data_IF_570892548970
#
_entry.id   IF_570892548970
#
_cell.length_a   1.000
_cell.length_b   1.000
_cell.length_c   1.000
_cell.angle_alpha   90.00
_cell.angle_beta   90.00
_cell.angle_gamma   90.00
#
_symmetry.space_group_name_H-M   'P 1'
#
loop_
_entity.id
_entity.type
_entity.pdbx_description
1 polymer ?
#
# COMPACT_ATOMS: atom_id res chain seq x y z
N UNK A 1 11.50 78.78 -11.73
CA UNK A 1 10.28 77.71 -11.28
C UNK A 1 10.31 76.62 -12.02
N UNK A 2 11.68 75.68 -11.44
CA UNK A 2 11.45 74.30 -12.08
C UNK A 2 11.21 73.52 -10.88
N UNK A 3 10.19 72.51 -11.52
CA UNK A 3 9.56 71.84 -10.62
C UNK A 3 10.83 70.50 -11.09
N UNK A 4 11.08 69.68 -9.43
CA UNK A 4 11.77 68.46 -8.90
C UNK A 4 11.11 67.22 -9.41
N UNK A 5 11.42 66.70 -10.07
CA UNK A 5 10.70 65.47 -10.66
C UNK A 5 11.33 64.32 -9.42
N UNK A 6 10.16 64.39 -8.59
CA UNK A 6 9.80 63.44 -7.08
C UNK A 6 9.79 61.98 -7.11
N UNK A 7 9.23 61.76 -8.39
CA UNK A 7 8.65 60.58 -8.44
C UNK A 7 10.15 59.16 -8.97
N UNK A 8 11.08 59.80 -9.78
CA UNK A 8 12.28 58.79 -9.97
C UNK A 8 12.94 58.28 -8.44
N UNK A 9 13.12 59.24 -7.44
CA UNK A 9 14.50 59.26 -6.14
C UNK A 9 13.03 58.24 -5.61
N UNK A 10 11.80 58.50 -5.51
CA UNK A 10 11.16 57.45 -4.45
C UNK A 10 11.23 55.77 -4.60
N UNK A 11 11.15 55.88 -6.26
CA UNK A 11 11.63 54.18 -6.40
C UNK A 11 12.86 53.94 -6.90
N UNK A 12 14.02 54.75 -6.56
CA UNK A 12 15.36 54.68 -6.23
C UNK A 12 15.57 53.84 -4.55
N UNK A 13 15.09 54.81 -3.62
CA UNK A 13 15.22 54.09 -1.86
C UNK A 13 14.38 52.71 -1.42
N UNK A 14 13.55 52.64 -2.98
CA UNK A 14 13.42 51.33 -2.11
C UNK A 14 13.87 50.06 -2.00
N UNK A 15 14.83 50.06 -3.15
CA UNK A 15 16.31 49.21 -3.87
C UNK A 15 17.39 49.16 -2.64
N UNK A 16 16.84 49.59 -1.09
CA UNK A 16 17.84 48.97 -0.72
C UNK A 16 18.62 47.71 -0.89
N UNK A 17 19.52 47.51 -1.21
CA UNK A 17 20.37 46.65 -1.83
C UNK A 17 20.24 45.25 -0.81
N UNK A 18 19.03 44.62 -1.37
CA UNK A 18 19.38 42.74 -0.55
C UNK A 18 20.57 42.62 -1.14
N UNK A 19 21.24 42.21 0.27
CA UNK A 19 22.33 41.83 0.17
C UNK A 19 22.30 40.35 -1.38
N UNK A 20 23.56 39.62 -1.35
CA UNK A 20 23.89 38.54 -2.31
C UNK A 20 22.97 37.16 -1.29
N UNK A 21 22.67 37.73 -0.25
CA UNK A 21 22.21 36.26 0.70
C UNK A 21 20.83 36.62 0.34
N UNK A 22 20.07 37.08 0.31
CA UNK A 22 18.88 37.76 0.54
C UNK A 22 18.14 37.44 -1.05
N UNK A 23 19.21 37.28 -1.66
CA UNK A 23 18.22 37.18 -3.05
C UNK A 23 18.69 35.73 -3.11
N UNK A 24 19.65 35.03 -3.22
CA UNK A 24 19.68 33.32 -3.08
C UNK A 24 18.54 33.35 -2.10
N UNK A 25 17.82 33.77 -0.84
CA UNK A 25 16.74 33.26 -0.29
C UNK A 25 15.54 33.46 -1.18
N UNK A 26 15.54 34.55 -1.73
CA UNK A 26 14.39 35.05 -2.90
C UNK A 26 14.25 33.74 -3.52
N UNK A 27 15.44 33.31 -4.28
CA UNK A 27 15.29 32.31 -5.60
C UNK A 27 14.64 31.28 -5.03
N UNK A 28 15.64 30.43 -4.13
CA UNK A 28 15.46 29.42 -3.73
C UNK A 28 14.10 29.06 -3.15
N UNK A 29 13.34 30.06 -2.69
CA UNK A 29 12.03 30.11 -2.43
C UNK A 29 10.75 29.65 -3.42
N UNK A 30 11.37 29.79 -4.55
CA UNK A 30 10.13 30.01 -5.78
C UNK A 30 10.14 28.47 -5.93
N UNK A 31 11.38 27.72 -5.56
CA UNK A 31 11.62 26.12 -6.00
C UNK A 31 10.58 25.45 -5.33
N UNK A 32 10.41 23.95 -5.69
CA UNK A 32 9.49 22.90 -4.79
C UNK A 32 10.53 22.79 -3.74
N UNK A 33 11.60 23.45 -3.52
CA UNK A 33 12.36 22.40 -2.31
C UNK A 33 12.26 22.98 -0.85
N UNK A 34 11.50 24.07 -1.12
CA UNK A 34 10.34 24.65 -0.01
C UNK A 34 9.05 24.07 0.20
N UNK A 35 8.56 23.93 -0.34
CA UNK A 35 7.29 22.94 -0.38
C UNK A 35 7.46 21.41 0.25
N UNK A 36 8.81 21.03 -0.54
CA UNK A 36 9.37 19.86 -0.08
C UNK A 36 9.57 19.87 1.46
N UNK A 37 10.18 20.73 1.92
CA UNK A 37 11.08 20.94 3.22
C UNK A 37 9.56 20.95 3.88
N UNK A 38 8.81 21.77 3.89
CA UNK A 38 7.38 22.06 4.93
C UNK A 38 6.54 21.04 4.85
N UNK A 39 6.16 20.27 3.92
CA UNK A 39 5.30 18.79 3.85
C UNK A 39 6.05 17.55 4.97
N UNK A 40 7.47 18.08 4.76
CA UNK A 40 8.69 17.04 5.59
C UNK A 40 8.31 17.33 6.80
N UNK A 41 8.49 18.49 7.80
CA UNK A 41 8.18 19.24 8.50
C UNK A 41 6.77 18.64 9.37
N UNK A 42 5.66 19.08 8.29
CA UNK A 42 4.50 18.73 9.08
C UNK A 42 4.58 16.96 9.71
N UNK A 43 4.79 16.48 8.31
CA UNK A 43 4.68 14.85 8.76
C UNK A 43 5.02 14.86 9.95
N UNK A 44 6.68 15.26 10.23
CA UNK A 44 7.41 14.74 11.50
C UNK A 44 6.93 15.42 12.58
N UNK A 45 6.07 16.43 12.89
CA UNK A 45 5.44 17.25 13.72
C UNK A 45 3.73 16.39 13.90
N UNK A 46 3.93 15.49 12.95
CA UNK A 46 2.27 14.83 13.20
C UNK A 46 2.83 13.11 13.37
N UNK A 47 4.64 13.24 13.63
CA UNK A 47 4.99 11.39 14.05
C UNK A 47 5.08 10.30 12.77
N UNK A 48 4.93 10.93 11.54
CA UNK A 48 5.78 10.27 10.82
C UNK A 48 7.29 10.42 10.28
N UNK A 49 7.72 8.78 10.42
CA UNK A 49 8.87 8.68 9.78
C UNK A 49 9.70 9.28 7.86
N UNK A 50 10.50 10.51 8.21
CA UNK A 50 10.75 10.93 6.59
C UNK A 50 11.63 10.80 5.58
N UNK A 51 11.66 10.00 4.90
CA UNK A 51 13.16 10.34 3.69
C UNK A 51 12.76 10.93 2.43
N UNK A 52 13.96 11.49 2.31
CA UNK A 52 13.55 12.94 1.46
C UNK A 52 14.61 12.77 0.11
N UNK A 53 14.96 12.80 -0.99
CA UNK A 53 15.51 12.89 -1.78
C UNK A 53 15.80 11.27 -2.10
N UNK A 54 15.18 10.09 -2.03
CA UNK A 54 15.14 9.04 -2.48
C UNK A 54 15.60 8.56 -3.76
N UNK A 55 16.74 8.15 -4.08
CA UNK A 55 16.83 7.87 -5.96
C UNK A 55 16.79 6.40 -5.98
N UNK A 56 16.14 6.06 -7.12
CA UNK A 56 15.58 5.17 -7.87
C UNK A 56 15.97 4.57 -9.28
N UNK A 57 16.46 3.47 -9.59
CA UNK A 57 16.99 3.34 -10.90
C UNK A 57 15.45 2.58 -11.86
N UNK A 58 14.83 3.64 -12.57
CA UNK A 58 13.63 3.02 -13.46
C UNK A 58 13.57 1.90 -14.64
N UNK A 59 12.85 0.89 -13.56
CA UNK A 59 12.92 -0.83 -14.43
C UNK A 59 12.96 -0.66 -15.88
N UNK A 60 12.46 0.41 -16.22
CA UNK A 60 11.75 0.71 -17.98
C UNK A 60 12.52 1.58 -18.90
N UNK A 61 13.53 2.12 -18.19
CA UNK A 61 14.09 3.23 -18.87
C UNK A 61 16.05 3.47 -18.51
N UNK A 62 16.20 2.52 -17.58
CA UNK A 62 17.75 2.84 -16.95
C UNK A 62 18.14 4.00 -16.26
N UNK A 63 17.14 4.89 -16.14
CA UNK A 63 17.30 6.31 -15.81
C UNK A 63 17.19 6.40 -14.13
N UNK A 64 18.21 7.37 -13.12
CA UNK A 64 17.84 7.58 -12.16
C UNK A 64 16.70 8.86 -12.12
N UNK A 65 15.87 8.17 -10.83
CA UNK A 65 15.01 9.20 -10.64
C UNK A 65 15.11 9.45 -9.01
N UNK A 66 14.44 10.66 -8.94
CA UNK A 66 14.47 11.20 -7.51
C UNK A 66 12.66 10.81 -7.08
N UNK A 67 12.84 10.33 -5.43
CA UNK A 67 11.29 10.49 -5.27
C UNK A 67 11.45 12.01 -4.15
N UNK A 68 10.99 12.38 -4.59
CA UNK A 68 10.85 13.95 -3.50
C UNK A 68 10.39 13.57 -1.74
N UNK A 69 9.16 12.85 -1.49
CA UNK A 69 9.30 12.29 -0.14
C UNK A 69 8.71 10.87 -0.07
N UNK A 70 9.14 9.75 0.82
CA UNK A 70 8.65 8.79 1.36
C UNK A 70 8.70 8.98 2.77
N UNK A 71 6.70 9.00 3.67
CA UNK A 71 6.71 9.05 4.44
C UNK A 71 6.24 7.79 4.79
N UNK A 72 6.54 7.28 6.60
CA UNK A 72 5.93 5.81 6.68
C UNK A 72 5.57 6.12 8.29
N UNK A 73 4.55 5.26 9.12
CA UNK A 73 4.05 4.78 9.97
C UNK A 73 4.27 3.21 10.58
N UNK A 74 4.53 2.85 11.50
CA UNK A 74 4.76 1.68 12.13
C UNK A 74 4.42 1.44 13.19
N UNK A 75 3.35 -0.07 12.77
CA UNK A 75 2.60 -0.61 14.12
C UNK A 75 3.21 -2.38 14.11
N UNK A 76 2.94 -2.79 15.34
CA UNK A 76 3.61 -4.01 15.83
C UNK A 76 1.97 -5.03 15.97
N UNK A 77 1.30 -5.99 15.27
CA UNK A 77 0.29 -6.83 15.28
C UNK A 77 0.63 -8.31 15.77
N UNK A 78 0.29 -9.18 16.15
CA UNK A 78 0.18 -10.36 16.72
C UNK A 78 1.69 -10.56 17.80
N UNK A 79 1.22 -10.31 18.78
CA UNK A 79 2.31 -10.71 20.22
C UNK A 79 3.60 -9.77 19.44
N UNK A 80 3.26 -8.91 18.57
CA UNK A 80 4.52 -8.21 18.11
C UNK A 80 5.86 -9.04 16.82
N UNK A 81 4.90 -9.99 16.37
CA UNK A 81 5.34 -10.60 15.22
C UNK A 81 5.53 -10.06 13.61
N UNK A 82 4.66 -9.10 13.71
CA UNK A 82 4.33 -9.05 12.62
C UNK A 82 4.31 -7.19 12.61
N UNK A 83 5.10 -6.44 11.44
CA UNK A 83 4.86 -5.35 11.45
C UNK A 83 4.49 -4.58 9.84
N UNK A 84 2.87 -3.91 10.34
CA UNK A 84 2.25 -2.95 9.75
C UNK A 84 2.70 -1.74 9.33
N UNK A 85 3.31 -1.57 7.95
CA UNK A 85 3.50 -0.50 7.64
C UNK A 85 1.95 0.39 6.92
N UNK A 86 2.38 1.88 6.81
CA UNK A 86 1.54 2.70 6.04
C UNK A 86 2.39 3.74 5.39
N UNK A 87 2.25 3.69 4.64
CA UNK A 87 3.36 4.88 3.22
C UNK A 87 2.78 5.46 2.39
N UNK A 88 3.34 6.73 2.49
CA UNK A 88 3.03 7.54 1.57
C UNK A 88 4.05 8.05 0.86
N UNK A 89 3.65 8.01 -0.30
CA UNK A 89 4.49 8.17 -1.49
C UNK A 89 4.03 9.49 -2.16
N UNK A 90 5.11 11.08 -1.90
CA UNK A 90 4.65 11.90 -1.90
C UNK A 90 5.14 12.74 -3.08
N UNK A 91 4.79 13.33 -3.58
CA UNK A 91 5.28 14.37 -4.88
C UNK A 91 4.81 15.86 -4.89
N UNK A 92 5.79 16.67 -4.79
CA UNK A 92 5.94 18.21 -4.42
C UNK A 92 5.79 19.07 -5.69
N UNK A 93 4.67 19.44 -6.00
CA UNK A 93 4.65 20.25 -7.44
C UNK A 93 4.47 21.89 -6.75
N UNK A 94 5.24 22.68 -6.93
CA UNK A 94 5.26 24.04 -6.91
C UNK A 94 5.22 25.30 -8.09
N UNK A 95 4.45 25.80 -8.37
CA UNK A 95 4.29 27.03 -9.77
C UNK A 95 3.29 27.63 -8.91
N UNK A 96 3.98 29.21 -9.29
CA UNK A 96 3.99 30.74 -8.80
C UNK A 96 2.77 31.11 -9.90
N UNK A 97 3.23 30.73 -11.69
CA UNK A 97 2.76 31.14 -12.74
C UNK A 97 1.55 30.49 -13.02
N UNK A 98 1.25 28.85 -12.86
CA UNK A 98 -0.09 28.38 -13.22
C UNK A 98 -0.66 27.21 -12.16
N UNK A 99 -1.94 27.80 -12.41
CA UNK A 99 -2.93 26.77 -11.18
C UNK A 99 -2.97 25.28 -12.26
N UNK A 100 -3.40 24.75 -11.54
CA UNK A 100 -3.35 23.13 -11.92
C UNK A 100 -5.40 22.78 -12.13
N UNK A 101 -5.22 22.52 -13.32
CA UNK A 101 -6.98 22.40 -13.56
C UNK A 101 -7.10 20.60 -13.92
N UNK A 102 -8.08 20.17 -12.93
CA UNK A 102 -8.52 18.74 -13.40
C UNK A 102 -9.48 19.04 -14.11
N UNK A 103 -10.20 17.87 -15.04
CA UNK A 103 -11.04 18.12 -16.50
C UNK A 103 -11.85 16.65 -15.78
N UNK A 104 -13.20 16.95 -15.35
CA UNK A 104 -13.82 15.90 -14.83
C UNK A 104 -14.80 15.72 -15.22
N UNK A 105 -15.87 15.05 -14.81
CA UNK A 105 -17.68 14.21 -15.84
C UNK A 105 -17.98 13.69 -14.51
N UNK A 106 -19.00 13.25 -14.60
CA UNK A 106 -19.78 12.60 -13.23
C UNK A 106 -19.11 11.21 -13.85
N UNK A 107 -19.29 10.45 -12.26
CA UNK A 107 -18.44 8.95 -12.46
C UNK A 107 -19.26 8.06 -12.50
N UNK A 108 -19.21 7.09 -13.32
CA UNK A 108 -19.65 5.71 -13.38
C UNK A 108 -19.29 4.45 -12.31
N UNK A 109 -19.38 4.71 -10.92
CA UNK A 109 -18.44 3.92 -10.33
C UNK A 109 -18.80 2.24 -10.50
N UNK A 110 -20.13 1.66 -11.38
CA UNK A 110 -20.12 0.26 -12.20
C UNK A 110 -19.62 0.33 -13.58
N UNK A 111 -18.41 0.94 -13.86
CA UNK A 111 -17.83 1.30 -14.96
C UNK A 111 -16.95 -0.26 -14.56
N UNK A 112 -17.12 -1.34 -15.90
CA UNK A 112 -16.13 -2.77 -15.05
C UNK A 112 -14.59 -2.41 -15.91
N UNK A 113 -14.09 -1.46 -16.74
CA UNK A 113 -12.73 -0.97 -17.25
C UNK A 113 -12.35 -0.64 -16.42
N UNK A 114 -12.89 0.29 -14.91
CA UNK A 114 -12.23 0.79 -14.07
C UNK A 114 -12.05 0.13 -12.44
N UNK A 115 -10.90 -0.61 -11.97
CA UNK A 115 -10.66 -0.36 -10.49
C UNK A 115 -11.02 0.60 -9.92
N UNK A 116 -11.78 1.19 -9.21
CA UNK A 116 -12.12 1.80 -7.82
C UNK A 116 -11.64 2.14 -6.74
N UNK A 117 -11.22 0.84 -6.81
CA UNK A 117 -10.36 0.47 -5.08
C UNK A 117 -9.02 -0.45 -5.62
N UNK A 118 -8.40 0.07 -5.96
CA UNK A 118 -6.97 0.06 -5.83
C UNK A 118 -6.46 -0.17 -4.48
N UNK A 119 -5.79 -1.18 -3.83
CA UNK A 119 -5.11 -1.47 -3.11
C UNK A 119 -3.51 -1.91 -3.42
N UNK A 120 -2.83 -1.30 -2.91
CA UNK A 120 -1.18 -1.68 -3.58
C UNK A 120 -0.41 -2.02 -2.19
N UNK A 121 -0.62 -2.92 -1.55
CA UNK A 121 0.19 -3.95 -0.67
C UNK A 121 0.98 -4.89 -1.02
N UNK A 122 2.18 -4.70 -0.38
CA UNK A 122 3.17 -6.00 0.06
C UNK A 122 3.15 -6.75 1.12
N UNK A 123 3.21 -7.75 1.15
CA UNK A 123 3.76 -8.66 2.66
C UNK A 123 4.44 -9.90 1.97
N UNK A 124 5.34 -10.46 3.38
CA UNK A 124 6.25 -11.47 3.21
C UNK A 124 5.73 -12.94 4.12
N UNK A 125 4.63 -12.48 5.02
CA UNK A 125 3.93 -12.97 5.80
C UNK A 125 2.60 -13.86 4.42
N UNK A 126 3.16 -15.24 5.14
CA UNK A 126 1.93 -16.43 3.84
C UNK A 126 0.69 -16.34 4.09
N UNK A 127 0.23 -15.83 5.59
CA UNK A 127 -1.00 -15.98 5.98
C UNK A 127 -2.10 -14.39 5.33
N UNK A 128 -1.45 -13.60 5.41
CA UNK A 128 -1.31 -12.08 5.06
C UNK A 128 -1.50 -12.16 3.82
N UNK A 129 -0.52 -13.04 2.98
CA UNK A 129 -0.60 -13.10 1.23
C UNK A 129 -1.96 -13.77 1.13
N UNK A 130 -2.18 -15.00 1.56
CA UNK A 130 -3.20 -15.75 1.22
C UNK A 130 -4.50 -14.88 1.17
N UNK A 131 -4.66 -14.15 1.99
CA UNK A 131 -5.86 -13.37 2.38
C UNK A 131 -6.11 -12.08 1.76
N UNK A 132 -4.76 -11.30 1.26
CA UNK A 132 -4.70 -10.02 0.32
C UNK A 132 -5.53 -11.09 -0.97
N UNK A 133 -4.85 -11.96 -1.55
CA UNK A 133 -5.11 -12.69 -2.95
C UNK A 133 -6.51 -13.10 -3.39
N UNK A 134 -6.99 -13.47 -2.19
CA UNK A 134 -8.91 -12.92 -2.51
C UNK A 134 -9.26 -12.20 -2.84
N UNK A 135 -10.50 -12.98 -4.13
CA UNK A 135 -11.01 -11.95 -4.94
C UNK A 135 -12.32 -10.74 -3.78
N UNK A 136 -12.17 -9.54 -4.34
CA UNK A 136 -12.94 -8.41 -3.90
C UNK A 136 -12.23 -7.97 -2.67
N UNK A 137 -10.94 -8.44 -1.97
CA UNK A 137 -10.56 -7.68 -0.90
C UNK A 137 -9.98 -6.49 -0.85
N UNK A 138 -9.62 -5.99 -2.25
CA UNK A 138 -9.13 -4.25 -2.22
C UNK A 138 -10.59 -3.66 -1.35
N UNK A 139 -11.73 -3.98 -2.70
CA UNK A 139 -12.95 -3.01 -1.73
C UNK A 139 -13.40 -3.31 -0.35
N UNK A 140 -13.07 -4.55 -0.25
CA UNK A 140 -13.33 -4.98 1.17
C UNK A 140 -12.51 -3.98 2.58
N UNK A 141 -11.50 -4.30 2.19
CA UNK A 141 -10.42 -3.14 3.26
C UNK A 141 -10.88 -1.96 3.04
N UNK A 142 -11.06 -0.89 1.75
CA UNK A 142 -11.42 0.71 1.62
C UNK A 142 -12.69 0.38 2.88
N UNK A 143 -13.72 -0.66 2.18
CA UNK A 143 -14.95 -0.76 3.56
C UNK A 143 -14.86 -0.07 5.18
N UNK A 144 -13.61 -1.36 5.19
CA UNK A 144 -12.87 -2.40 6.67
C UNK A 144 -12.50 -0.57 7.01
N UNK A 145 -11.28 -0.02 6.68
CA UNK A 145 -10.68 1.18 7.31
C UNK A 145 -11.74 2.45 7.69
N UNK A 146 -12.54 2.71 6.85
CA UNK A 146 -14.08 3.23 7.35
C UNK A 146 -14.61 3.36 8.12
N UNK A 147 -14.76 1.72 8.06
CA UNK A 147 -15.57 1.69 10.28
C UNK A 147 -14.58 1.98 11.23
N UNK A 148 -13.58 2.27 10.71
CA UNK A 148 -12.50 2.53 11.67
C UNK A 148 -12.27 3.91 11.98
N UNK A 149 -13.02 4.64 11.07
CA UNK A 149 -13.18 6.22 10.99
C UNK A 149 -11.75 6.89 9.78
N UNK A 150 -11.72 5.96 9.01
CA UNK A 150 -10.83 6.49 8.27
C UNK A 150 -12.06 7.67 6.76
N UNK A 151 -11.75 8.46 7.16
CA UNK A 151 -12.90 9.70 5.88
C UNK A 151 -12.09 9.37 4.46
N UNK A 152 -11.06 10.84 4.31
CA UNK A 152 -10.36 11.23 3.31
C UNK A 152 -9.99 10.44 2.41
N UNK A 153 -8.62 9.62 2.99
CA UNK A 153 -7.92 8.93 2.83
C UNK A 153 -8.35 7.75 1.95
N UNK A 154 -9.67 7.18 2.58
CA UNK A 154 -9.92 5.80 1.77
C UNK A 154 -11.59 6.37 0.83
N UNK A 155 -11.40 7.57 0.85
CA UNK A 155 -13.37 7.76 0.41
C UNK A 155 -12.64 7.55 -1.27
N UNK A 156 -14.00 7.04 -1.63
CA UNK A 156 -13.82 6.97 -3.03
C UNK A 156 -13.93 8.55 -3.66
N UNK A 157 -13.67 8.39 -4.95
CA UNK A 157 -13.49 9.53 -6.01
C UNK A 157 -15.38 10.19 -6.46
N UNK A 158 -14.73 11.31 -6.03
CA UNK A 158 -16.58 11.78 -6.36
C UNK A 158 -16.78 11.97 -7.69
N UNK A 159 -15.46 12.60 -8.80
CA UNK A 159 -15.95 12.38 -10.21
C UNK A 159 -14.78 11.57 -10.82
N UNK A 160 -15.08 11.73 -12.09
CA UNK A 160 -14.09 11.03 -12.94
C UNK A 160 -13.09 12.04 -13.86
N UNK A 161 -11.92 12.47 -13.30
CA UNK A 161 -11.29 13.11 -13.85
C UNK A 161 -10.29 12.31 -15.22
N UNK A 162 -10.74 12.91 -16.33
CA UNK A 162 -10.19 12.01 -17.70
C UNK A 162 -9.19 12.64 -18.33
N UNK A 163 -9.05 14.26 -17.88
CA UNK A 163 -7.80 14.93 -18.58
C UNK A 163 -7.22 15.82 -17.15
N UNK A 164 -5.79 16.79 -17.32
CA UNK A 164 -5.38 17.19 -16.59
C UNK A 164 -4.50 18.58 -17.96
N UNK A 165 -4.74 19.97 -17.21
CA UNK A 165 -4.31 21.43 -17.83
C UNK A 165 -3.79 22.26 -16.99
N UNK A 166 -2.38 22.42 -17.25
CA UNK A 166 -2.17 23.22 -15.95
C UNK A 166 -2.99 25.15 -17.15
N UNK A 167 -2.88 25.66 -16.21
CA UNK A 167 -3.89 27.32 -16.32
C UNK A 167 -3.33 28.64 -16.19
N UNK A 168 -2.78 29.60 -16.73
CA UNK A 168 -2.09 30.63 -16.43
C UNK A 168 -3.14 31.11 -15.14
N UNK A 169 -2.22 31.53 -14.14
CA UNK A 169 -2.82 32.27 -13.41
C UNK A 169 -3.34 33.68 -13.71
N UNK A 170 -2.25 34.48 -14.57
CA UNK A 170 -2.40 35.75 -14.92
C UNK A 170 -4.22 35.86 -15.73
N UNK A 171 -4.24 34.71 -17.05
CA UNK A 171 -5.28 34.93 -17.64
C UNK A 171 -6.21 33.92 -18.37
N UNK A 172 -6.01 32.92 -16.74
CA UNK A 172 -6.41 31.55 -17.52
C UNK A 172 -6.42 30.96 -19.11
N UNK A 173 -5.27 30.94 -19.36
CA UNK A 173 -4.90 30.51 -20.51
C UNK A 173 -4.42 28.97 -20.70
N UNK A 174 -4.91 28.12 -21.26
CA UNK A 174 -4.14 26.77 -21.11
C UNK A 174 -2.58 26.55 -21.37
N UNK A 175 -1.84 26.00 -20.38
CA UNK A 175 -0.50 25.74 -20.96
C UNK A 175 0.29 23.92 -21.28
N UNK A 176 1.38 23.57 -21.04
CA UNK A 176 1.63 21.95 -21.15
C UNK A 176 1.04 21.67 -20.06
N UNK A 177 0.55 20.42 -19.98
CA UNK A 177 0.39 19.23 -18.54
C UNK A 177 1.37 18.42 -18.26
N UNK A 178 3.03 19.05 -18.40
CA UNK A 178 4.20 18.17 -18.20
C UNK A 178 4.71 18.27 -17.07
N UNK A 179 4.00 18.92 -16.10
CA UNK A 179 4.54 19.00 -14.56
C UNK A 179 3.53 17.65 -13.92
N UNK A 180 2.20 17.95 -14.26
CA UNK A 180 1.65 16.95 -13.99
C UNK A 180 1.37 15.64 -14.49
N UNK A 181 1.73 15.12 -15.49
CA UNK A 181 2.27 14.12 -16.06
C UNK A 181 3.51 13.66 -15.44
N UNK A 182 4.33 14.60 -14.97
CA UNK A 182 5.84 14.19 -14.47
C UNK A 182 5.46 13.98 -12.79
N UNK A 183 4.38 14.55 -12.37
CA UNK A 183 4.27 14.04 -10.73
C UNK A 183 3.16 12.59 -10.79
N UNK A 184 2.54 12.26 -11.56
CA UNK A 184 1.72 10.79 -11.99
C UNK A 184 2.56 9.96 -12.11
N UNK A 185 3.40 9.79 -12.78
CA UNK A 185 4.53 8.77 -13.81
C UNK A 185 5.82 8.70 -12.35
N UNK A 186 6.16 9.88 -11.70
CA UNK A 186 7.06 9.50 -11.06
C UNK A 186 6.37 8.73 -9.43
N UNK A 187 5.25 9.24 -9.18
CA UNK A 187 4.77 8.41 -8.19
C UNK A 187 4.39 6.60 -8.58
N UNK A 188 3.66 6.96 -9.72
CA UNK A 188 3.37 5.38 -9.73
C UNK A 188 4.73 4.46 -10.02
N UNK A 189 5.49 4.75 -10.69
CA UNK A 189 6.91 4.63 -10.89
C UNK A 189 7.54 4.26 -9.36
N UNK A 190 7.44 5.16 -9.06
CA UNK A 190 8.17 5.06 -7.25
C UNK A 190 7.19 4.08 -6.47
N UNK A 191 6.26 3.85 -6.43
CA UNK A 191 5.20 2.79 -5.78
C UNK A 191 6.08 1.29 -6.41
N UNK A 192 6.19 1.17 -7.72
CA UNK A 192 6.46 -0.25 -8.40
C UNK A 192 7.40 -0.84 -7.63
N UNK A 193 8.54 0.28 -7.94
CA UNK A 193 9.97 0.02 -7.18
C UNK A 193 9.81 0.24 -5.90
N UNK A 194 9.19 0.35 -5.07
CA UNK A 194 8.96 0.38 -3.90
C UNK A 194 8.52 -1.07 -2.78
N UNK A 195 7.74 -1.38 -3.71
CA UNK A 195 7.08 -3.14 -3.87
C UNK A 195 8.17 -4.12 -4.67
N UNK A 196 9.09 -3.98 -5.71
CA UNK A 196 10.20 -4.91 -6.15
C UNK A 196 10.93 -4.84 -5.27
N UNK A 197 11.48 -3.89 -4.54
CA UNK A 197 12.43 -3.56 -3.79
C UNK A 197 12.38 -4.49 -2.56
N UNK A 198 11.11 -4.53 -1.79
CA UNK A 198 10.76 -5.00 -0.35
C UNK A 198 11.30 -6.64 -0.12
N UNK A 199 11.14 -7.42 -1.04
CA UNK A 199 11.53 -8.91 -1.10
C UNK A 199 13.33 -8.84 -0.55
N UNK A 200 13.88 -8.19 -1.04
CA UNK A 200 15.37 -7.69 -1.02
C UNK A 200 15.93 -7.51 0.55
N UNK A 201 14.85 -6.26 0.63
CA UNK A 201 15.18 -5.67 2.10
C UNK A 201 14.39 -5.97 3.11
N UNK A 202 13.35 -6.08 3.30
CA UNK A 202 12.50 -6.89 4.32
C UNK A 202 12.68 -8.30 4.74
N UNK A 203 13.09 -8.63 6.00
CA UNK A 203 13.39 -9.97 6.48
C UNK A 203 12.40 -10.19 7.44
N UNK A 204 12.24 -9.36 8.53
CA UNK A 204 11.06 -9.64 9.22
C UNK A 204 9.82 -9.91 8.72
N UNK A 205 8.43 -10.66 8.91
CA UNK A 205 7.35 -10.34 8.74
C UNK A 205 6.55 -9.23 8.88
N UNK A 206 5.84 -8.85 7.81
CA UNK A 206 5.55 -7.39 7.79
C UNK A 206 4.65 -7.07 6.51
N UNK A 207 3.71 -6.29 6.06
CA UNK A 207 2.77 -5.50 5.26
C UNK A 207 2.98 -4.40 5.26
N UNK A 208 3.63 -3.83 4.15
CA UNK A 208 3.15 -2.87 4.09
C UNK A 208 1.83 -2.17 2.63
N UNK A 209 1.26 -0.94 3.41
CA UNK A 209 0.32 -0.13 2.37
C UNK A 209 0.77 0.99 1.70
N UNK A 210 -0.01 1.06 0.26
CA UNK A 210 0.80 2.17 -0.18
C UNK A 210 -0.11 3.26 -0.37
N UNK A 211 0.32 4.66 -0.47
CA UNK A 211 -0.48 5.83 -0.76
C UNK A 211 0.31 6.41 -1.85
N UNK A 212 -0.40 7.22 -2.95
CA UNK A 212 -0.11 8.19 -3.63
C UNK A 212 -0.14 9.57 -3.16
N UNK A 213 -0.05 10.51 -3.04
CA UNK A 213 -0.26 12.03 -2.77
C UNK A 213 0.64 13.00 -3.75
N UNK A 214 0.13 13.55 -4.40
CA UNK A 214 1.13 14.99 -5.16
C UNK A 214 0.28 16.15 -4.29
N UNK A 215 1.67 16.93 -3.95
CA UNK A 215 1.25 17.78 -2.92
C UNK A 215 1.19 18.92 -3.35
N UNK A 216 0.80 20.03 -4.16
CA UNK A 216 0.44 21.30 -4.98
C UNK A 216 0.80 22.59 -3.86
N UNK A 217 2.12 23.51 -4.10
CA UNK A 217 2.12 24.43 -3.93
C UNK A 217 1.77 25.61 -4.78
N UNK A 218 0.37 25.52 -5.40
CA UNK A 218 -0.29 26.68 -6.13
C UNK A 218 -1.90 25.91 -6.35
N UNK A 219 -2.50 26.54 -6.88
CA UNK A 219 -3.95 26.55 -6.92
C UNK A 219 -4.42 25.43 -7.70
N UNK A 220 -5.65 24.84 -6.95
CA UNK A 220 -6.16 23.81 -7.62
C UNK A 220 -7.52 24.21 -8.22
N UNK A 221 -7.84 23.47 -9.29
CA UNK A 221 -9.13 23.66 -9.90
C UNK A 221 -10.05 22.26 -10.76
N UNK A 222 -11.40 22.53 -10.05
CA UNK A 222 -12.30 21.16 -10.70
C UNK A 222 -12.66 21.87 -11.81
N UNK A 223 -12.17 21.61 -12.62
CA UNK A 223 -13.45 22.24 -14.26
C UNK A 223 -14.39 20.80 -14.63
N UNK A 224 -15.15 21.13 -14.61
CA UNK A 224 -16.73 20.06 -14.32
C UNK A 224 -17.20 20.11 -16.15
N UNK A 225 -17.19 19.17 -17.03
CA UNK A 225 -17.86 19.45 -18.21
C UNK A 225 -19.02 18.81 -17.86
N UNK A 226 -20.05 19.72 -17.97
CA UNK A 226 -21.92 19.02 -18.44
C UNK A 226 -22.25 18.16 -19.09
N UNK A 227 -23.33 17.78 -19.05
CA UNK A 227 -23.63 17.16 -20.30
C UNK A 227 -23.74 18.27 -21.75
N UNK A 228 -23.68 17.01 -22.81
CA UNK A 228 -23.68 17.92 -24.03
C UNK A 228 -24.64 19.12 -23.72
N UNK A 229 -24.11 20.55 -24.45
CA UNK A 229 -24.14 21.83 -24.28
C UNK A 229 -23.99 22.68 -23.21
N UNK A 230 -23.57 22.48 -22.16
CA UNK A 230 -23.79 22.79 -20.56
C UNK A 230 -22.39 23.48 -20.16
N UNK A 231 -21.82 23.73 -20.98
CA UNK A 231 -20.07 24.49 -20.86
C UNK A 231 -19.45 23.44 -19.86
N UNK A 232 -18.03 24.40 -19.43
CA UNK A 232 -17.71 24.10 -18.05
C UNK A 232 -17.45 25.19 -16.88
N UNK A 233 -17.61 24.40 -16.39
CA UNK A 233 -17.44 25.14 -14.79
C UNK A 233 -16.33 24.76 -13.85
N UNK A 234 -15.87 26.00 -13.56
CA UNK A 234 -14.64 25.94 -12.63
C UNK A 234 -15.07 26.17 -11.15
N UNK A 235 -14.30 25.03 -10.24
CA UNK A 235 -14.54 25.54 -8.62
C UNK A 235 -13.29 25.00 -8.38
N UNK A 236 -12.35 26.16 -7.41
CA UNK A 236 -11.52 25.58 -7.03
C UNK A 236 -11.56 25.04 -5.63
N UNK A 237 -10.90 23.97 -5.54
CA UNK A 237 -10.57 22.72 -4.83
C UNK A 237 -9.28 22.54 -3.95
N UNK A 238 -9.27 22.25 -2.66
CA UNK A 238 -7.98 21.73 -1.67
C UNK A 238 -7.81 20.46 -2.17
N UNK A 239 -8.58 19.66 -2.34
CA UNK A 239 -8.53 17.63 -2.44
C UNK A 239 -9.43 17.39 -3.82
N UNK A 240 -8.23 16.51 -4.14
CA UNK A 240 -9.62 15.26 -5.08
C UNK A 240 -8.77 14.08 -5.14
N UNK A 241 -9.27 13.50 -6.06
CA UNK A 241 -8.82 11.77 -5.77
C UNK A 241 -9.18 11.11 -7.37
N UNK A 242 -8.18 10.79 -8.07
CA UNK A 242 -7.77 10.52 -9.11
C UNK A 242 -7.40 9.08 -9.15
N UNK A 243 -8.08 7.86 -10.10
CA UNK A 243 -7.97 6.71 -10.61
C UNK A 243 -6.43 6.83 -12.12
N UNK A 244 -5.75 6.64 -11.84
CA UNK A 244 -4.44 6.19 -12.55
C UNK A 244 -4.46 4.98 -13.54
N UNK A 245 -4.64 4.95 -14.42
CA UNK A 245 -4.67 3.59 -15.47
C UNK A 245 -3.30 3.54 -16.14
N UNK A 246 -2.38 2.93 -15.71
CA UNK A 246 -1.22 2.91 -16.22
C UNK A 246 -0.49 1.57 -16.65
N UNK A 247 0.25 1.42 -17.33
CA UNK A 247 0.93 0.08 -17.75
C UNK A 247 2.04 0.31 -17.02
N UNK A 248 2.70 -0.69 -16.15
CA UNK A 248 3.85 -0.73 -15.42
C UNK A 248 4.19 -2.00 -15.72
N UNK A 249 5.72 -2.47 -16.28
CA UNK A 249 6.31 -3.63 -16.64
C UNK A 249 5.68 -4.21 -17.15
N UNK A 250 4.88 -3.95 -18.32
CA UNK A 250 3.58 -4.86 -19.60
C UNK A 250 2.44 -5.00 -18.69
N UNK A 251 2.28 -4.79 -17.42
CA UNK A 251 1.00 -5.57 -16.85
C UNK A 251 0.37 -4.04 -16.81
N UNK A 252 -1.30 -3.92 -16.70
CA UNK A 252 -2.04 -2.78 -16.99
C UNK A 252 -2.21 -2.84 -15.29
N UNK A 253 -2.31 -1.45 -14.46
CA UNK A 253 -2.56 -1.36 -13.20
C UNK A 253 -3.32 -0.32 -12.97
N UNK A 254 -4.11 0.15 -12.03
CA UNK A 254 -5.12 1.40 -11.38
C UNK A 254 -4.40 1.82 -10.60
N UNK A 255 -4.14 2.76 -9.96
CA UNK A 255 -3.47 3.37 -8.74
C UNK A 255 -4.14 4.48 -8.17
N UNK A 256 -4.80 4.56 -7.19
CA UNK A 256 -5.13 6.08 -6.68
C UNK A 256 -4.29 6.90 -6.48
N UNK A 257 -4.27 8.42 -6.83
CA UNK A 257 -3.13 9.19 -6.70
C UNK A 257 -4.30 10.46 -5.90
N UNK A 258 -3.61 10.75 -4.79
CA UNK A 258 -4.18 11.87 -4.12
C UNK A 258 -4.09 13.22 -4.16
N UNK A 259 -4.35 13.85 -4.79
CA UNK A 259 -4.35 15.81 -5.28
C UNK A 259 -4.30 16.57 -4.08
N UNK A 260 -3.42 17.10 -4.06
CA UNK A 260 -4.10 18.11 -2.42
C UNK A 260 -2.95 19.48 -2.57
N UNK A 261 -3.78 20.52 -2.29
CA UNK A 261 -3.06 21.38 -2.00
C UNK A 261 -2.04 21.66 -0.92
N UNK A 262 -1.09 22.27 -0.28
CA UNK A 262 -0.56 22.57 0.84
C UNK A 262 -1.15 22.54 2.03
N UNK A 263 -2.05 23.06 1.93
CA UNK A 263 -3.21 23.53 3.14
C UNK A 263 -4.29 21.92 3.16
N UNK A 264 -4.92 21.77 2.28
CA UNK A 264 -5.59 20.59 1.87
C UNK A 264 -4.46 19.15 2.26
N UNK A 265 -3.10 19.20 2.31
CA UNK A 265 -2.49 18.40 2.51
C UNK A 265 -2.23 18.12 4.22
N UNK A 266 -2.50 19.25 4.78
CA UNK A 266 -1.82 19.75 6.20
C UNK A 266 -3.38 19.38 6.86
N UNK A 267 -4.89 19.57 6.30
CA UNK A 267 -5.85 18.99 6.94
C UNK A 267 -6.28 17.72 6.78
N UNK A 268 -5.86 16.94 5.60
CA UNK A 268 -5.54 15.55 5.76
C UNK A 268 -4.77 14.49 6.99
N UNK A 269 -3.60 15.65 6.87
CA UNK A 269 -2.66 14.74 7.90
C UNK A 269 -3.38 13.67 8.90
N UNK A 270 -4.48 14.19 9.96
CA UNK A 270 -4.42 13.27 10.88
C UNK A 270 -5.72 12.36 10.06
N UNK A 271 -6.03 12.13 9.28
CA UNK A 271 -6.86 11.12 8.25
C UNK A 271 -6.02 9.86 7.83
N UNK A 272 -4.34 10.27 7.88
CA UNK A 272 -3.57 9.58 7.60
C UNK A 272 -3.22 8.68 8.46
N UNK A 273 -3.02 9.60 9.81
CA UNK A 273 -2.73 8.99 10.74
C UNK A 273 -4.16 7.91 11.60
N UNK A 274 -5.11 8.30 10.94
CA UNK A 274 -5.99 7.53 11.14
C UNK A 274 -6.07 5.82 10.40
N UNK A 275 -6.14 6.07 9.70
CA UNK A 275 -5.63 5.43 8.41
C UNK A 275 -4.13 3.82 8.86
N UNK A 276 -3.36 4.97 9.36
CA UNK A 276 -2.60 4.14 10.03
C UNK A 276 -2.80 3.20 11.51
N UNK A 277 -3.83 3.79 11.83
CA UNK A 277 -4.73 2.46 13.23
C UNK A 277 -5.43 1.70 12.83
N UNK A 278 -6.22 2.33 11.85
CA UNK A 278 -7.27 1.27 10.73
C UNK A 278 -6.65 0.62 9.84
N UNK A 279 -5.23 0.83 9.70
CA UNK A 279 -4.86 -0.39 9.32
C UNK A 279 -4.15 -1.50 9.94
N UNK A 280 -3.73 -1.32 11.15
CA UNK A 280 -3.30 -2.20 12.29
C UNK A 280 -4.35 -3.05 12.70
N UNK A 281 -5.34 -2.57 12.78
CA UNK A 281 -6.81 -3.53 13.38
C UNK A 281 -7.14 -4.06 11.51
N UNK A 282 -7.07 -3.20 10.84
CA UNK A 282 -7.58 -4.30 9.25
C UNK A 282 -6.66 -5.97 9.54
N UNK A 283 -5.59 -5.11 9.31
CA UNK A 283 -4.91 -6.34 9.02
C UNK A 283 -4.58 -7.81 10.30
N UNK A 284 -4.17 -6.75 11.56
CA UNK A 284 -4.60 -8.11 12.29
C UNK A 284 -5.95 -9.03 12.55
N UNK A 285 -6.99 -8.30 12.11
CA UNK A 285 -8.56 -8.65 12.12
C UNK A 285 -7.95 -9.74 10.61
N UNK A 286 -7.97 -9.80 9.49
CA UNK A 286 -7.24 -10.66 8.04
C UNK A 286 -6.68 -11.66 8.98
N UNK A 287 -4.83 -11.29 9.43
CA UNK A 287 -4.31 -12.38 10.24
C UNK A 287 -5.22 -13.66 10.97
N UNK A 288 -5.94 -13.02 12.15
CA UNK A 288 -6.86 -13.88 12.75
C UNK A 288 -7.68 -14.75 12.06
N UNK A 289 -8.42 -14.27 11.21
CA UNK A 289 -9.46 -14.57 9.83
C UNK A 289 -8.43 -15.75 9.15
N UNK A 290 -7.35 -15.67 8.82
CA UNK A 290 -6.63 -16.68 8.18
C UNK A 290 -7.15 -17.81 9.29
N UNK A 291 -6.39 -17.86 10.44
CA UNK A 291 -6.10 -19.03 11.77
C UNK A 291 -7.31 -19.12 12.29
N UNK A 292 -8.61 -18.53 11.87
CA UNK A 292 -9.53 -19.21 12.41
C UNK A 292 -10.31 -20.01 11.60
N UNK A 293 -10.69 -21.39 12.54
CA UNK A 293 -11.18 -22.90 11.71
C UNK A 293 -9.98 -23.41 10.66
N UNK A 294 -8.75 -23.01 10.72
CA UNK A 294 -7.82 -23.10 9.64
C UNK A 294 -7.62 -24.61 8.93
N UNK A 295 -8.19 -25.40 10.05
CA UNK A 295 -8.03 -26.67 9.74
C UNK A 295 -9.80 -27.22 8.98
N UNK A 296 -10.16 -26.69 9.04
CA UNK A 296 -11.78 -26.74 8.12
C UNK A 296 -11.63 -26.36 7.01
N UNK A 297 -10.62 -25.75 6.30
CA UNK A 297 -10.24 -24.95 5.42
C UNK A 297 -9.00 -25.46 3.99
N UNK A 298 -9.27 -26.17 3.75
CA UNK A 298 -8.40 -27.05 2.89
C UNK A 298 -7.43 -25.81 1.94
N UNK A 299 -7.33 -25.11 1.80
CA UNK A 299 -7.17 -24.13 0.85
C UNK A 299 -5.95 -23.12 1.80
N UNK A 300 -6.52 -23.32 2.78
CA UNK A 300 -5.73 -22.55 4.05
C UNK A 300 -4.90 -23.40 4.55
N UNK A 301 -5.19 -24.74 4.91
CA UNK A 301 -4.38 -25.50 5.15
C UNK A 301 -3.00 -26.27 4.58
N UNK A 302 -3.31 -26.39 3.28
CA UNK A 302 -2.47 -26.11 1.84
C UNK A 302 -1.16 -25.18 2.09
N UNK A 303 -1.45 -23.84 2.12
CA UNK A 303 -0.67 -22.51 1.93
C UNK A 303 0.69 -22.94 3.03
N UNK A 304 0.38 -23.66 4.13
CA UNK A 304 0.97 -23.97 5.13
C UNK A 304 1.87 -25.14 5.10
N UNK A 305 1.33 -25.97 4.20
CA UNK A 305 2.23 -27.37 4.16
C UNK A 305 3.36 -27.14 4.43
N UNK A 306 4.22 -26.88 3.24
CA UNK A 306 5.48 -27.09 3.31
C UNK A 306 6.06 -26.55 4.76
N UNK A 307 5.83 -25.79 5.48
CA UNK A 307 6.55 -25.74 6.71
C UNK A 307 6.00 -26.21 7.70
N UNK A 308 4.85 -26.94 7.37
CA UNK A 308 4.44 -28.20 8.39
C UNK A 308 5.24 -29.28 7.90
N UNK A 309 5.23 -29.71 7.21
CA UNK A 309 6.32 -31.03 6.60
C UNK A 309 7.46 -30.59 6.88
N UNK A 310 8.28 -29.26 6.58
CA UNK A 310 10.10 -29.13 6.99
C UNK A 310 10.06 -29.55 8.12
N UNK A 311 8.74 -29.00 9.27
CA UNK A 311 8.88 -28.90 10.72
C UNK A 311 8.74 -30.70 11.27
N UNK A 312 7.88 -31.72 10.59
CA UNK A 312 7.25 -32.72 10.77
C UNK A 312 8.55 -34.05 10.24
N UNK A 313 9.01 -33.83 9.36
CA UNK A 313 9.67 -34.90 8.30
C UNK A 313 10.79 -35.81 9.10
N UNK A 314 11.66 -34.92 9.39
CA UNK A 314 13.42 -35.81 10.13
C UNK A 314 12.55 -36.27 11.30
N UNK A 315 12.18 -35.67 12.32
CA UNK A 315 11.96 -36.37 13.57
C UNK A 315 11.07 -37.43 13.64
N UNK A 316 9.78 -37.31 12.18
CA UNK A 316 9.21 -38.81 12.37
C UNK A 316 9.26 -39.89 11.59
N UNK A 317 10.41 -39.46 10.26
CA UNK A 317 11.12 -40.19 9.67
C UNK A 317 11.90 -41.35 10.37
N UNK A 318 12.45 -40.25 11.06
CA UNK A 318 13.97 -41.29 12.34
C UNK A 318 13.26 -42.59 12.99
N UNK A 319 12.11 -42.32 13.29
CA UNK A 319 11.31 -43.25 14.00
C UNK A 319 10.70 -44.29 13.07
N UNK A 320 10.07 -44.12 12.08
CA UNK A 320 9.53 -44.98 11.43
C UNK A 320 10.55 -45.77 10.69
N UNK A 321 11.85 -45.31 10.50
CA UNK A 321 12.69 -46.17 10.01
C UNK A 321 13.23 -47.34 10.58
N UNK A 322 13.08 -46.49 11.97
CA UNK A 322 13.82 -47.94 13.20
C UNK A 322 12.63 -48.85 13.28
N UNK A 323 11.67 -48.62 13.31
CA UNK A 323 10.43 -49.68 13.67
C UNK A 323 9.96 -50.77 11.98
N UNK A 324 10.51 -49.82 10.63
CA UNK A 324 9.94 -50.31 9.69
C UNK A 324 11.36 -50.24 8.62
N UNK A 325 12.21 -51.08 8.56
CA UNK A 325 13.24 -51.52 8.12
C UNK A 325 13.42 -50.61 6.61
N UNK A 326 12.76 -50.30 6.23
CA UNK A 326 12.63 -49.96 4.10
C UNK A 326 11.31 -48.90 3.66
N UNK A 327 10.81 -48.15 5.10
CA UNK A 327 10.03 -47.24 4.90
C UNK A 327 10.61 -45.49 3.98
N UNK A 328 10.06 -45.03 2.82
CA UNK A 328 10.33 -43.79 2.90
C UNK A 328 9.44 -42.87 3.54
N UNK A 329 9.82 -42.12 4.06
CA UNK A 329 9.26 -40.99 4.59
C UNK A 329 9.85 -39.65 3.95
N UNK A 330 8.91 -39.26 2.73
CA UNK A 330 9.64 -37.50 2.07
C UNK A 330 8.24 -37.09 2.11
N UNK A 331 7.05 -38.11 1.69
CA UNK A 331 5.68 -36.90 1.15
C UNK A 331 5.21 -36.20 1.95
N UNK A 332 4.63 -35.04 1.06
CA UNK A 332 3.51 -34.51 2.32
C UNK A 332 2.31 -35.01 2.53
N UNK A 333 2.04 -34.71 4.10
CA UNK A 333 0.68 -34.73 4.48
C UNK A 333 -0.33 -34.16 3.77
N UNK A 334 -1.39 -34.98 3.85
CA UNK A 334 -2.82 -33.82 3.49
C UNK A 334 -3.36 -33.78 5.04
N UNK A 335 -3.77 -32.62 4.99
CA UNK A 335 -4.52 -32.15 6.66
C UNK A 335 -6.17 -32.18 5.97
N UNK A 336 -7.21 -32.52 6.58
CA UNK A 336 -8.54 -32.78 6.23
C UNK A 336 -9.28 -33.02 7.78
N UNK A 337 -10.48 -32.00 8.00
CA UNK A 337 -11.14 -32.27 9.10
C UNK A 337 -12.24 -33.20 8.78
N UNK A 338 -12.44 -34.17 9.52
CA UNK A 338 -13.35 -35.13 9.23
C UNK A 338 -14.68 -34.73 10.46
N UNK A 339 -15.78 -34.52 9.63
CA UNK A 339 -16.92 -34.15 11.09
C UNK A 339 -17.29 -35.66 11.59
N UNK A 340 -17.34 -36.15 10.86
CA UNK A 340 -18.59 -37.37 11.86
C UNK A 340 -17.18 -37.33 13.39
N UNK A 341 -16.20 -37.24 13.58
CA UNK A 341 -15.31 -37.55 14.21
C UNK A 341 -14.58 -36.68 15.22
N UNK A 342 -15.53 -35.18 14.85
CA UNK A 342 -14.43 -33.81 14.87
C UNK A 342 -13.37 -33.68 15.67
N UNK A 343 -12.52 -34.53 14.67
CA UNK A 343 -11.10 -34.44 14.68
C UNK A 343 -10.16 -34.34 12.95
N UNK A 344 -8.42 -33.59 13.30
CA UNK A 344 -8.01 -33.54 12.01
C UNK A 344 -7.51 -34.84 11.73
N UNK A 345 -7.22 -35.15 10.37
CA UNK A 345 -6.93 -36.35 9.58
C UNK A 345 -5.60 -35.93 9.50
N UNK A 346 -4.13 -36.42 9.82
CA UNK A 346 -2.98 -36.21 8.92
C UNK A 346 -3.06 -37.40 8.14
N UNK A 347 -2.99 -37.20 6.92
CA UNK A 347 -3.16 -38.37 5.72
C UNK A 347 -1.79 -38.46 4.98
N UNK A 348 -1.52 -39.87 5.44
CA UNK A 348 -0.06 -40.28 4.19
C UNK A 348 -0.82 -41.83 3.34
N UNK A 349 0.01 -41.92 2.35
CA UNK A 349 -0.52 -43.22 1.98
C UNK A 349 0.52 -44.30 2.25
N UNK A 350 0.70 -44.38 3.50
CA UNK A 350 1.27 -45.48 4.06
C UNK A 350 -0.17 -46.51 4.53
N UNK A 351 0.55 -48.19 4.51
CA UNK A 351 -0.46 -48.96 4.99
C UNK A 351 -1.15 -48.76 6.72
N UNK A 352 -2.10 -49.67 6.81
CA UNK A 352 -2.73 -49.75 8.24
C UNK A 352 -1.70 -49.75 9.49
N UNK A 353 -0.68 -50.42 9.39
CA UNK A 353 0.34 -50.98 10.33
C UNK A 353 1.46 -50.00 10.75
N UNK A 354 1.29 -48.88 9.34
CA UNK A 354 2.45 -47.98 10.06
C UNK A 354 1.14 -46.83 10.62
N UNK A 355 0.19 -46.66 9.70
CA UNK A 355 -0.73 -45.59 10.75
C UNK A 355 -1.02 -45.70 11.95
N UNK A 356 -1.84 -46.94 12.49
CA UNK A 356 -1.72 -47.29 13.86
C UNK A 356 -0.40 -47.35 14.76
N UNK A 357 0.96 -47.68 14.04
CA UNK A 357 2.07 -47.39 14.98
C UNK A 357 1.90 -45.81 15.26
N UNK A 358 2.04 -44.62 14.54
CA UNK A 358 1.58 -43.59 14.50
C UNK A 358 0.89 -42.88 15.17
N UNK A 359 -0.13 -43.88 15.26
CA UNK A 359 -1.72 -43.26 16.44
C UNK A 359 -0.93 -43.57 17.58
N UNK A 360 -0.50 -44.76 17.91
CA UNK A 360 0.03 -45.28 19.03
C UNK A 360 1.77 -44.70 19.63
N UNK A 361 2.09 -44.18 18.92
CA UNK A 361 3.84 -43.65 19.18
C UNK A 361 3.82 -42.21 19.88
N UNK A 362 3.60 -41.61 21.35
CA UNK A 362 3.44 -40.86 21.75
C UNK A 362 4.45 -39.61 21.18
N UNK A 363 5.83 -40.04 21.40
CA UNK A 363 6.81 -39.32 20.45
C UNK A 363 6.34 -38.26 19.35
N UNK A 364 5.67 -39.22 18.03
CA UNK A 364 5.03 -38.98 16.96
C UNK A 364 4.22 -37.73 17.33
N UNK A 365 3.18 -38.48 18.12
CA UNK A 365 2.05 -37.45 18.58
C UNK A 365 2.71 -36.29 19.12
N UNK A 366 3.47 -36.11 19.54
CA UNK A 366 4.04 -34.94 20.48
C UNK A 366 4.64 -34.18 19.48
N UNK A 367 5.21 -34.56 18.47
CA UNK A 367 6.07 -34.10 17.35
C UNK A 367 4.89 -33.09 16.50
N UNK A 368 3.80 -34.14 16.24
CA UNK A 368 2.72 -33.57 15.03
C UNK A 368 1.84 -32.67 16.04
N UNK A 369 1.69 -33.10 17.15
CA UNK A 369 0.67 -31.50 18.13
C UNK A 369 1.72 -30.17 17.94
N UNK A 370 2.92 -30.74 18.73
CA UNK A 370 3.64 -29.08 18.54
C UNK A 370 3.50 -28.23 17.44
N UNK A 371 3.83 -29.59 16.35
CA UNK A 371 3.84 -28.58 14.66
C UNK A 371 2.52 -28.23 14.38
N UNK A 372 1.34 -28.73 14.23
CA UNK A 372 -0.13 -28.18 14.30
C UNK A 372 -0.28 -26.86 15.27
N UNK A 373 -0.06 -26.40 16.49
CA UNK A 373 0.24 -25.58 17.05
C UNK A 373 0.73 -24.60 16.82
N UNK A 374 1.85 -25.06 16.51
CA UNK A 374 2.99 -23.76 16.21
C UNK A 374 2.68 -23.28 14.31
N UNK A 375 2.35 -24.00 13.78
CA UNK A 375 2.08 -23.45 12.38
C UNK A 375 0.93 -23.28 12.18
N UNK A 376 0.04 -24.23 12.17
CA UNK A 376 -1.59 -23.68 12.54
C UNK A 376 -2.60 -23.39 13.18
N UNK A 377 -1.70 -23.12 14.75
CA UNK A 377 -2.52 -22.32 16.05
C UNK A 377 -3.74 -23.73 16.79
N UNK A 378 -3.53 -24.54 15.90
CA UNK A 378 -4.21 -26.13 16.31
C UNK A 378 -3.84 -26.87 17.53
N UNK A 379 -4.81 -27.32 18.22
CA UNK A 379 -4.31 -27.87 19.92
C UNK A 379 -5.55 -28.98 19.98
N UNK A 380 -6.49 -29.09 18.83
CA UNK A 380 -7.54 -30.33 18.97
C UNK A 380 -6.97 -31.56 18.77
N UNK A 381 -7.97 -32.74 18.86
CA UNK A 381 -7.52 -33.71 18.42
C UNK A 381 -7.11 -34.40 17.11
N UNK A 382 -6.33 -35.05 16.71
CA UNK A 382 -5.88 -35.65 15.44
C UNK A 382 -5.83 -36.94 15.21
N UNK A 383 -5.37 -37.27 14.06
CA UNK A 383 -5.78 -38.77 13.81
C UNK A 383 -4.45 -39.06 12.52
N UNK A 384 -3.89 -40.14 12.48
CA UNK A 384 -2.75 -40.31 11.12
C UNK A 384 -4.04 -41.41 10.63
N UNK A 385 -4.25 -41.30 9.10
CA UNK A 385 -5.10 -41.91 8.47
C UNK A 385 -5.00 -41.72 7.07
N UNK A 386 -5.34 -42.65 6.05
CA UNK A 386 -5.61 -42.74 4.69
C UNK A 386 -7.24 -42.95 4.27
N UNK A 387 -7.67 -41.92 4.09
CA UNK A 387 -8.96 -41.66 3.21
C UNK A 387 -8.75 -41.27 1.97
N UNK A 388 -9.41 -41.80 1.18
CA UNK A 388 -9.51 -41.48 -0.40
C UNK A 388 -10.49 -40.45 -0.74
N UNK A 389 -10.33 -39.68 -1.05
CA UNK A 389 -11.18 -38.36 -1.09
C UNK A 389 -12.01 -39.06 -2.59
N UNK A 390 -13.50 -39.36 -1.86
CA UNK A 390 -14.53 -39.62 -3.29
C UNK A 390 -15.21 -38.66 -4.27
#
# INVERSE_FOLDING_TARGET
MKLFDISKDYQVEKSRSMNYEDLIGLEISKTGYVLEHRVAQLLKAKGWSVISGEYYVDDNEDVPREMDLIAYRVAKIDNDEIEVYTVLIISCKKSEENAWALLARNINLKDPNTDYWPLHCWTNDVALGYQLAISGKPKKYHEGVRIHGVTDAAADPQVEVFAFQEMSKINGSPRNDRAIFNSLTSLVKAQAYEISALPARKKSKAVYQFNLISVLGTDMYRLMFADAGGGVKAVAIESEQYIARYIVAKRESFSRIRFLTEDGFSESLDDYGRLHAANARWFAGEYADFYRDIVCDDKRTEVLMSKFHDKVRFPVKWRLERKFKNISYDDKPLLSWNLDFSDLSVEYMYGDDVLDFMNEDEDINNIVAAALKAIYRYEGSFKFRFEIPF
#
